data_IF_477820604924
#
_entry.id   IF_477820604924
#
_cell.length_a   1.000
_cell.length_b   1.000
_cell.length_c   1.000
_cell.angle_alpha   90.00
_cell.angle_beta   90.00
_cell.angle_gamma   90.00
#
_symmetry.space_group_name_H-M   'P 1'
#
loop_
_entity.id
_entity.type
_entity.pdbx_description
1 polymer ?
#
# COMPACT_ATOMS: atom_id res chain seq x y z
N UNK A 1 17.77 4.68 -11.57
CA UNK A 1 18.13 3.38 -11.44
C UNK A 1 16.99 2.40 -11.89
N UNK A 2 16.94 1.47 -11.89
CA UNK A 2 16.12 0.67 -12.19
C UNK A 2 15.09 -0.32 -11.19
N UNK A 3 13.97 -0.49 -11.29
CA UNK A 3 13.26 -1.27 -9.94
C UNK A 3 14.00 -2.10 -9.22
N UNK A 4 15.01 -3.51 -9.76
CA UNK A 4 15.65 -3.86 -9.44
C UNK A 4 16.79 -3.11 -8.50
N UNK A 5 17.37 -2.43 -9.14
CA UNK A 5 18.66 -1.77 -7.92
C UNK A 5 18.03 -1.33 -7.12
N UNK A 6 16.61 -0.16 -6.93
CA UNK A 6 16.41 0.23 -6.18
C UNK A 6 15.99 -0.74 -4.59
N UNK A 7 14.85 -1.97 -5.26
CA UNK A 7 15.33 -2.79 -4.50
C UNK A 7 16.52 -3.28 -3.47
N UNK A 8 17.30 -3.68 -4.61
CA UNK A 8 19.20 -4.26 -4.26
C UNK A 8 19.68 -3.21 -3.17
N UNK A 9 19.48 -1.80 -3.38
CA UNK A 9 20.13 -0.94 -2.73
C UNK A 9 18.91 -1.07 -0.94
N UNK A 10 18.03 -0.98 -1.30
CA UNK A 10 17.18 -0.79 0.14
C UNK A 10 17.06 -1.60 0.74
N UNK A 11 17.16 -1.36 2.14
CA UNK A 11 17.17 -2.31 3.33
C UNK A 11 15.61 -2.07 4.42
N UNK A 12 14.99 -0.89 3.69
CA UNK A 12 13.58 -0.39 4.58
C UNK A 12 12.79 -0.42 3.88
N UNK A 13 11.98 -0.95 3.36
CA UNK A 13 10.72 -1.08 2.82
C UNK A 13 9.48 -1.12 2.98
N UNK A 14 8.48 0.05 2.97
CA UNK A 14 7.02 0.38 2.70
C UNK A 14 6.57 -0.79 2.14
N UNK A 15 5.92 -1.45 1.93
CA UNK A 15 4.80 -2.21 0.97
C UNK A 15 3.34 -1.39 1.56
N UNK A 16 2.49 -1.19 0.36
CA UNK A 16 1.18 -0.62 0.06
C UNK A 16 0.33 -1.41 -0.72
N UNK A 17 -0.68 -1.83 0.33
CA UNK A 17 -1.78 -2.92 -0.59
C UNK A 17 -2.99 -2.15 -0.75
N UNK A 18 -3.79 -1.89 -1.68
CA UNK A 18 -4.76 -0.89 -2.15
C UNK A 18 -6.08 -2.63 -1.54
N UNK A 19 -7.52 -1.95 -1.32
CA UNK A 19 -8.82 -2.95 -1.18
C UNK A 19 -8.58 -3.82 -2.12
N UNK A 20 -8.11 -3.56 -3.88
CA UNK A 20 -8.70 -3.78 -4.65
C UNK A 20 -7.36 -5.17 -4.82
N UNK A 21 -6.23 -4.97 -4.58
CA UNK A 21 -5.16 -6.34 -4.40
C UNK A 21 -6.17 -7.16 -3.16
N UNK A 22 -5.90 -7.17 -2.70
CA UNK A 22 -7.02 -7.50 -1.13
C UNK A 22 -8.19 -8.62 -1.20
N UNK A 23 -8.88 -8.18 -2.45
CA UNK A 23 -9.83 -8.82 -2.96
C UNK A 23 -9.99 -9.95 -3.65
N UNK A 24 -10.74 -10.60 -3.86
CA UNK A 24 -10.81 -11.45 -4.45
C UNK A 24 -12.09 -11.12 -5.64
N UNK A 25 -12.16 -11.86 -7.22
CA UNK A 25 -13.38 -11.46 -7.81
C UNK A 25 -14.94 -11.31 -7.38
N UNK A 26 -14.82 -12.38 -5.96
CA UNK A 26 -15.52 -12.58 -5.60
C UNK A 26 -16.00 -11.52 -4.63
N UNK A 27 -15.78 -10.31 -4.41
CA UNK A 27 -15.57 -9.44 -3.70
C UNK A 27 -15.19 -10.22 -1.66
N UNK A 28 -14.43 -11.04 -1.97
CA UNK A 28 -14.10 -11.93 -0.66
C UNK A 28 -12.87 -11.07 -0.27
N UNK A 29 -11.76 -11.26 0.65
CA UNK A 29 -10.65 -11.34 1.05
C UNK A 29 -9.67 -12.54 0.35
N UNK A 30 -8.40 -11.89 -0.27
CA UNK A 30 -7.80 -12.89 -1.26
C UNK A 30 -6.54 -13.32 0.36
N UNK A 31 -6.95 -14.02 0.85
CA UNK A 31 -6.14 -14.98 1.76
C UNK A 31 -4.73 -15.19 1.18
N UNK A 32 -5.34 -16.19 -0.15
CA UNK A 32 -3.93 -16.70 -0.80
C UNK A 32 -3.13 -16.05 -1.08
N UNK A 33 -3.37 -14.73 -1.84
CA UNK A 33 -2.55 -13.73 -1.97
C UNK A 33 -1.63 -13.44 -0.88
N UNK A 34 -2.16 -13.31 0.82
CA UNK A 34 -1.83 -12.54 1.37
C UNK A 34 -0.59 -13.73 2.19
N UNK A 35 -1.07 -14.93 2.13
CA UNK A 35 0.32 -16.21 2.36
C UNK A 35 1.26 -16.26 1.68
N UNK A 36 0.63 -16.02 -0.05
CA UNK A 36 2.33 -15.92 -0.58
C UNK A 36 2.81 -14.80 -0.73
N UNK A 37 2.65 -13.74 -0.51
CA UNK A 37 3.05 -12.18 0.05
C UNK A 37 4.43 -12.23 0.98
N UNK A 38 3.19 -12.82 2.53
CA UNK A 38 4.22 -13.30 3.80
C UNK A 38 5.57 -14.12 3.54
N UNK A 39 5.14 -15.40 2.48
CA UNK A 39 5.98 -16.12 2.10
C UNK A 39 7.56 -15.59 1.61
N UNK A 40 7.26 -14.78 0.71
CA UNK A 40 8.16 -13.73 -0.24
C UNK A 40 8.94 -12.55 0.51
N UNK A 41 7.65 -12.13 1.32
CA UNK A 41 8.46 -10.77 2.35
C UNK A 41 9.11 -11.56 3.56
N UNK A 42 9.23 -12.60 4.20
CA UNK A 42 9.99 -13.55 5.17
C UNK A 42 11.08 -14.18 4.38
N UNK A 43 11.16 -14.74 2.79
CA UNK A 43 12.23 -14.65 2.53
C UNK A 43 13.48 -13.37 1.96
N UNK A 44 12.78 -11.86 1.76
CA UNK A 44 13.62 -11.31 1.91
C UNK A 44 14.04 -10.74 3.53
N UNK A 45 13.26 -11.04 4.33
CA UNK A 45 13.88 -10.62 5.64
C UNK A 45 15.15 -11.20 5.67
N UNK A 46 15.07 -12.68 5.68
CA UNK A 46 15.73 -13.78 6.00
C UNK A 46 17.40 -13.89 5.10
N UNK A 47 17.04 -13.76 3.78
CA UNK A 47 18.17 -13.77 2.89
C UNK A 47 18.51 -12.62 2.51
N UNK A 48 18.15 -11.33 2.75
CA UNK A 48 18.60 -9.73 1.95
C UNK A 48 18.52 -9.39 3.31
N UNK A 49 17.99 -9.64 4.48
CA UNK A 49 18.61 -8.61 6.00
C UNK A 49 17.40 -7.02 5.82
N UNK A 50 16.31 -7.45 4.46
CA UNK A 50 15.11 -6.43 4.99
C UNK A 50 14.58 -6.14 5.97
N UNK A 51 14.28 -4.87 6.27
CA UNK A 51 12.90 -4.94 6.94
C UNK A 51 11.63 -3.95 6.69
N UNK A 52 11.02 -4.87 6.91
CA UNK A 52 9.07 -4.56 6.00
C UNK A 52 8.46 -3.29 7.30
N UNK A 53 8.17 -2.77 6.67
CA UNK A 53 6.27 -2.03 7.11
C UNK A 53 5.12 -2.49 6.26
N UNK A 54 4.54 -2.28 6.63
CA UNK A 54 3.13 -2.62 5.52
C UNK A 54 2.34 -1.79 5.92
N UNK A 55 1.54 -0.91 5.18
CA UNK A 55 0.05 -0.46 4.94
C UNK A 55 -0.67 -0.97 4.14
N UNK A 56 -1.79 -1.63 4.67
CA UNK A 56 -2.88 -2.48 4.29
C UNK A 56 -4.19 -1.63 4.23
N UNK A 57 -4.89 -1.58 3.44
CA UNK A 57 -6.26 -1.60 3.37
C UNK A 57 -7.20 -2.89 3.30
N UNK A 58 -8.19 -2.75 2.94
CA UNK A 58 -8.81 -4.10 2.71
C UNK A 58 -9.98 -4.15 4.40
N UNK A 59 -10.11 -3.40 5.40
CA UNK A 59 -10.92 -3.73 6.22
C UNK A 59 -12.33 -3.53 6.01
N UNK A 60 -12.70 -2.71 4.94
CA UNK A 60 -14.00 -2.82 4.49
C UNK A 60 -14.46 -4.17 3.93
N UNK A 61 -13.85 -4.40 2.71
CA UNK A 61 -13.59 -5.57 1.99
C UNK A 61 -13.64 -7.12 3.34
N UNK A 62 -12.48 -6.87 4.56
CA UNK A 62 -13.06 -7.80 5.15
C UNK A 62 -14.54 -8.32 6.51
N UNK A 63 -14.78 -6.87 6.27
CA UNK A 63 -15.91 -6.77 6.83
C UNK A 63 -17.33 -7.14 5.79
N UNK A 64 -16.94 -6.50 4.93
CA UNK A 64 -18.14 -7.71 4.18
C UNK A 64 -18.42 -8.94 3.78
N UNK A 65 -16.86 -9.78 4.16
CA UNK A 65 -16.81 -11.00 3.71
C UNK A 65 -17.42 -11.39 4.80
N UNK A 66 -17.20 -10.97 5.70
CA UNK A 66 -17.64 -11.51 7.35
C UNK A 66 -19.35 -11.77 7.45
N UNK A 67 -19.80 -10.21 7.04
CA UNK A 67 -21.16 -9.79 7.12
C UNK A 67 -22.24 -10.85 6.61
N UNK A 68 -21.69 -11.08 5.38
CA UNK A 68 -22.15 -11.36 3.42
C UNK A 68 -23.39 -10.33 3.56
N UNK A 69 -23.06 -9.21 3.54
CA UNK A 69 -24.23 -7.74 3.50
C UNK A 69 -23.60 -6.39 3.11
N UNK A 70 -24.41 -6.04 2.03
CA UNK A 70 -23.77 -4.86 1.50
C UNK A 70 -24.87 -4.09 1.33
N UNK A 71 -26.21 -3.69 2.33
CA UNK A 71 -27.19 -3.23 2.09
C UNK A 71 -27.34 -1.59 2.14
N UNK A 72 -26.19 -1.15 2.54
CA UNK A 72 -26.54 0.29 2.59
C UNK A 72 -25.09 1.00 2.25
N UNK A 73 -24.82 0.83 0.89
CA UNK A 73 -23.45 1.49 0.25
C UNK A 73 -22.89 2.46 0.37
N UNK A 74 -23.98 3.17 0.60
CA UNK A 74 -23.98 4.88 1.07
C UNK A 74 -23.89 5.50 2.34
N UNK A 75 -24.27 4.77 3.31
CA UNK A 75 -24.35 4.94 4.53
C UNK A 75 -22.77 5.24 5.05
N UNK A 76 -22.25 6.20 5.44
CA UNK A 76 -20.64 6.66 6.09
C UNK A 76 -20.85 5.61 7.48
N UNK A 77 -21.49 5.41 8.20
CA UNK A 77 -21.71 5.08 9.49
C UNK A 77 -21.95 3.57 9.21
N UNK A 78 -22.23 3.13 8.29
CA UNK A 78 -22.53 1.65 7.96
C UNK A 78 -21.19 1.14 7.36
N UNK A 79 -20.50 1.97 6.35
CA UNK A 79 -18.78 1.59 6.06
C UNK A 79 -18.30 1.66 6.98
N UNK A 80 -18.08 2.61 7.94
CA UNK A 80 -17.40 2.69 9.81
C UNK A 80 -17.39 1.21 10.17
N UNK A 81 -18.94 1.17 10.42
CA UNK A 81 -18.87 0.16 11.11
C UNK A 81 -18.53 -1.46 10.70
N UNK A 82 -18.73 -1.55 8.86
CA UNK A 82 -18.03 -2.47 8.28
C UNK A 82 -16.55 -2.51 8.49
N UNK A 83 -15.90 -1.57 8.44
CA UNK A 83 -14.69 -1.27 8.61
C UNK A 83 -14.05 -1.93 10.18
N UNK A 84 -14.84 -1.79 10.88
CA UNK A 84 -14.73 -2.02 12.22
C UNK A 84 -14.58 -3.61 12.58
N UNK A 85 -15.54 -4.09 12.24
CA UNK A 85 -15.16 -5.47 12.17
C UNK A 85 -14.16 -6.28 11.33
N UNK A 86 -14.22 -5.70 9.64
CA UNK A 86 -13.37 -6.22 9.29
C UNK A 86 -11.83 -5.92 9.42
N UNK A 87 -11.66 -5.22 10.10
CA UNK A 87 -10.27 -4.78 10.79
C UNK A 87 -9.76 -5.77 11.47
N UNK A 88 -10.64 -6.39 12.82
CA UNK A 88 -10.27 -7.86 13.12
C UNK A 88 -10.15 -9.02 12.20
N UNK A 89 -10.50 -8.97 11.34
CA UNK A 89 -10.41 -10.26 10.16
C UNK A 89 -9.11 -9.63 9.28
N UNK A 90 -8.65 -8.40 8.86
CA UNK A 90 -7.58 -8.11 8.59
C UNK A 90 -6.81 -8.31 8.75
N UNK A 91 -6.16 -8.28 10.26
CA UNK A 91 -5.23 -8.35 11.55
C UNK A 91 -4.99 -10.10 11.18
N UNK A 92 -6.35 -10.67 11.54
CA UNK A 92 -6.17 -12.37 11.72
C UNK A 92 -5.37 -13.20 10.04
N UNK A 93 -6.33 -12.46 9.39
CA UNK A 93 -5.49 -12.78 7.94
C UNK A 93 -4.23 -13.09 7.98
N UNK A 94 -3.75 -11.54 8.08
CA UNK A 94 -2.17 -11.19 8.20
C UNK A 94 -1.41 -11.70 9.21
N UNK A 95 -1.74 -12.19 10.47
CA UNK A 95 -1.34 -12.83 11.50
C UNK A 95 -1.36 -14.43 10.85
N UNK A 96 -2.45 -14.56 10.32
CA UNK A 96 -2.45 -16.48 9.35
C UNK A 96 -1.04 -16.66 8.24
N UNK A 97 -1.11 -15.42 8.12
CA UNK A 97 0.06 -15.65 6.61
C UNK A 97 1.37 -15.39 6.80
N UNK A 98 2.22 -14.84 7.97
CA UNK A 98 3.20 -14.87 9.24
C UNK A 98 3.45 -15.47 9.72
N UNK A 99 2.33 -16.05 10.48
CA UNK A 99 2.71 -16.87 11.65
C UNK A 99 3.60 -18.49 11.13
N UNK A 100 3.48 -19.13 9.63
CA UNK A 100 4.29 -20.13 9.30
C UNK A 100 5.28 -19.81 9.38
N UNK A 101 5.70 -18.54 8.97
CA UNK A 101 7.17 -18.45 8.84
C UNK A 101 8.24 -17.51 10.28
N UNK A 102 6.88 -17.87 11.14
CA UNK A 102 7.82 -17.70 12.77
C UNK A 102 7.77 -16.22 12.77
N UNK A 103 7.01 -15.22 12.28
CA UNK A 103 6.53 -13.76 12.54
C UNK A 103 5.77 -13.50 13.64
N UNK A 104 5.92 -12.02 13.87
CA UNK A 104 4.22 -11.71 14.79
C UNK A 104 3.99 -10.70 14.22
N UNK A 105 3.22 -9.99 14.38
CA UNK A 105 2.18 -9.10 13.28
C UNK A 105 1.69 -8.00 14.50
N UNK A 106 2.36 -6.96 14.34
CA UNK A 106 1.41 -5.91 15.13
C UNK A 106 0.37 -4.83 14.47
N UNK A 107 -0.62 -4.42 14.92
CA UNK A 107 -1.21 -3.43 14.16
C UNK A 107 -1.08 -1.83 14.62
N UNK A 108 -1.38 -1.24 13.61
CA UNK A 108 -1.15 0.33 14.34
C UNK A 108 -2.06 0.91 13.07
N UNK A 109 -3.09 1.73 13.85
CA UNK A 109 -4.09 2.39 13.52
C UNK A 109 -4.25 3.98 13.22
N UNK A 110 -4.09 5.04 12.25
CA UNK A 110 -3.45 6.08 12.32
C UNK A 110 -4.55 6.44 11.31
N UNK A 111 -4.82 8.19 11.73
CA UNK A 111 -5.13 8.99 10.95
C UNK A 111 -4.13 10.29 10.90
N UNK A 112 -4.98 11.02 9.75
CA UNK A 112 -3.90 11.88 9.39
C UNK A 112 -3.86 12.93 10.21
N UNK A 113 -4.49 12.92 11.41
CA UNK A 113 -4.33 14.35 12.67
C UNK A 113 -2.97 13.70 13.47
N UNK A 114 -2.66 12.75 13.56
CA UNK A 114 -1.84 12.04 14.15
C UNK A 114 -0.24 12.35 14.11
N UNK A 115 -0.40 12.46 12.51
CA UNK A 115 0.79 13.32 12.03
C UNK A 115 1.25 15.04 12.24
N UNK A 116 0.10 15.24 12.64
CA UNK A 116 0.37 16.67 12.53
C UNK A 116 0.32 17.08 14.28
N UNK A 117 0.26 16.48 15.30
CA UNK A 117 1.03 16.49 16.72
C UNK A 117 2.38 15.68 16.77
N UNK A 118 3.17 16.39 17.19
CA UNK A 118 4.28 16.05 16.82
C UNK A 118 4.61 14.84 18.15
N UNK A 119 3.93 15.35 19.79
CA UNK A 119 4.48 14.09 20.24
C UNK A 119 3.43 12.53 19.96
N UNK A 120 2.40 12.60 19.01
CA UNK A 120 1.68 11.44 18.84
C UNK A 120 2.78 11.22 17.97
N UNK A 121 3.53 11.43 16.92
CA UNK A 121 4.62 11.79 15.88
C UNK A 121 5.83 10.49 16.31
N UNK A 122 6.28 11.39 17.58
CA UNK A 122 7.63 10.53 17.87
C UNK A 122 7.05 9.54 18.63
N UNK A 123 5.58 9.12 19.19
CA UNK A 123 5.24 7.80 19.82
C UNK A 123 5.34 7.21 19.00
N UNK A 124 4.90 7.37 17.87
CA UNK A 124 4.38 6.37 16.49
C UNK A 124 5.42 6.06 15.91
N UNK A 125 6.44 6.92 15.83
CA UNK A 125 7.67 6.48 15.29
C UNK A 125 8.89 5.94 16.35
N UNK A 126 8.41 6.23 17.31
CA UNK A 126 9.60 5.22 18.76
C UNK A 126 8.85 3.76 18.26
N UNK A 127 7.27 3.57 18.50
CA UNK A 127 6.93 2.33 18.12
C UNK A 127 7.21 1.67 16.91
N UNK A 128 7.05 2.02 15.85
CA UNK A 128 7.62 0.95 14.91
C UNK A 128 9.04 0.76 14.79
N UNK A 129 9.60 1.71 15.42
CA UNK A 129 11.38 1.02 15.69
C UNK A 129 12.07 0.08 16.33
N UNK A 130 10.52 -0.05 17.54
CA UNK A 130 10.85 -0.83 18.42
C UNK A 130 10.23 -2.32 17.94
N UNK A 131 9.34 -2.43 16.99
CA UNK A 131 8.49 -3.50 16.47
C UNK A 131 9.62 -4.37 15.43
N UNK A 132 10.06 -3.38 14.92
CA UNK A 132 11.31 -3.78 14.12
C UNK A 132 12.37 -4.03 14.17
N UNK A 133 12.90 -4.03 14.93
CA UNK A 133 14.23 -4.11 16.36
C UNK A 133 13.71 -5.54 17.17
N UNK A 134 12.06 -5.28 17.24
CA UNK A 134 12.07 -6.91 17.66
C UNK A 134 11.73 -8.01 16.76
N UNK A 135 11.65 -8.17 15.30
CA UNK A 135 11.40 -8.43 14.43
C UNK A 135 9.91 -9.08 13.98
N UNK A 136 9.20 -7.83 14.54
CA UNK A 136 8.17 -7.84 14.78
C UNK A 136 7.28 -7.46 13.34
N UNK A 137 6.25 -7.12 12.34
CA UNK A 137 5.83 -7.09 11.29
C UNK A 137 4.67 -5.82 11.74
N UNK A 138 4.88 -4.81 11.57
CA UNK A 138 4.04 -3.84 11.58
C UNK A 138 3.11 -3.89 10.41
N UNK A 139 1.54 -3.72 10.64
CA UNK A 139 0.71 -3.60 10.19
C UNK A 139 0.35 -2.30 9.95
N UNK A 140 -0.17 -1.52 9.33
CA UNK A 140 -0.36 0.45 9.31
C UNK A 140 -1.82 -0.26 7.86
N UNK A 141 -3.08 0.88 9.15
CA UNK A 141 -4.27 0.84 8.82
C UNK A 141 -4.93 2.46 9.01
N UNK A 142 -5.80 2.96 7.82
CA UNK A 142 -6.97 4.46 8.60
C UNK A 142 -7.35 3.41 9.85
N UNK A 143 -7.86 4.42 10.69
CA UNK A 143 -8.62 4.41 11.91
C UNK A 143 -9.85 4.85 11.16
N UNK A 144 -10.56 3.73 10.44
CA UNK A 144 -11.49 4.28 9.73
C UNK A 144 -13.10 4.32 10.80
N UNK A 145 -13.04 3.53 12.17
CA UNK A 145 -13.71 4.17 12.81
C UNK A 145 -14.30 5.66 13.73
N UNK A 146 -13.13 6.24 13.63
CA UNK A 146 -12.92 7.95 13.94
C UNK A 146 -12.70 9.11 12.57
N UNK A 147 -12.03 8.11 11.40
CA UNK A 147 -11.82 9.27 10.29
C UNK A 147 -12.66 8.63 9.05
N UNK A 148 -13.42 9.44 8.43
CA UNK A 148 -13.36 9.49 6.79
C UNK A 148 -13.02 9.28 5.84
N UNK A 149 -11.38 9.79 5.52
CA UNK A 149 -10.97 9.80 4.76
C UNK A 149 -10.88 8.95 4.05
N UNK A 150 -10.28 7.62 3.93
CA UNK A 150 -10.22 6.59 3.57
C UNK A 150 -11.54 6.07 2.95
N UNK A 151 -12.55 6.37 3.55
CA UNK A 151 -13.53 6.16 3.46
C UNK A 151 -14.49 6.62 2.17
N UNK A 152 -14.33 7.84 2.28
CA UNK A 152 -14.74 8.74 1.53
C UNK A 152 -13.78 8.85 -0.18
N UNK A 153 -12.29 8.50 -0.09
CA UNK A 153 -11.45 8.62 -1.12
C UNK A 153 -10.25 7.63 -1.21
N UNK A 154 -10.77 6.83 -0.53
CA UNK A 154 -10.09 5.26 -0.54
C UNK A 154 -8.34 5.03 -0.46
N UNK A 155 -7.71 6.05 0.00
CA UNK A 155 -6.65 6.45 0.19
C UNK A 155 -5.63 6.42 1.36
N UNK A 156 -5.38 4.84 1.28
CA UNK A 156 -3.84 4.44 1.90
C UNK A 156 -2.54 5.20 0.87
N UNK A 157 -2.53 5.45 0.09
CA UNK A 157 -1.41 5.57 -0.64
C UNK A 157 -0.86 7.06 0.35
N UNK A 158 -1.07 8.02 0.82
CA UNK A 158 -0.72 8.93 1.43
C UNK A 158 -0.42 8.54 2.85
N UNK A 159 -1.40 7.81 3.26
CA UNK A 159 -0.61 7.38 4.84
C UNK A 159 0.88 5.93 4.85
N UNK A 160 0.84 5.62 3.37
CA UNK A 160 2.15 4.88 3.09
C UNK A 160 3.40 5.85 2.51
N UNK A 161 3.34 7.11 2.31
CA UNK A 161 4.20 8.06 2.50
C UNK A 161 4.57 8.30 3.61
N UNK A 162 3.37 8.60 4.28
CA UNK A 162 3.87 9.62 5.53
C UNK A 162 4.42 8.43 6.81
N UNK A 163 3.59 7.36 6.39
CA UNK A 163 4.78 6.10 7.44
C UNK A 163 5.85 5.84 6.59
N UNK A 164 6.14 5.48 5.41
CA UNK A 164 7.48 5.52 4.79
C UNK A 164 8.44 6.77 5.52
N UNK A 165 7.95 7.81 5.42
CA UNK A 165 8.92 9.08 5.73
C UNK A 165 9.17 9.01 7.32
N UNK A 166 7.94 8.74 8.00
CA UNK A 166 7.66 8.40 9.22
C UNK A 166 9.51 7.40 10.48
N UNK A 167 8.95 6.16 9.45
CA UNK A 167 10.14 5.21 9.81
C UNK A 167 11.27 5.53 9.04
N UNK A 168 11.36 6.47 8.09
CA UNK A 168 12.58 6.54 7.08
C UNK A 168 13.14 5.81 6.42
N UNK A 169 12.12 5.29 5.02
CA UNK A 169 12.83 4.24 4.39
C UNK A 169 13.18 4.38 3.29
N UNK A 170 14.08 3.70 2.94
CA UNK A 170 14.88 3.47 2.12
C UNK A 170 13.64 3.42 0.64
N UNK A 171 12.72 2.73 0.45
CA UNK A 171 11.69 2.40 -0.63
C UNK A 171 10.30 2.26 -0.48
N UNK A 172 9.42 3.18 -0.84
CA UNK A 172 8.45 3.08 -0.79
C UNK A 172 7.48 2.19 -2.02
N UNK A 173 6.90 1.10 -1.95
CA UNK A 173 6.14 0.48 -3.08
C UNK A 173 4.69 0.32 -2.54
N UNK A 174 3.77 1.02 -3.85
CA UNK A 174 2.69 0.86 -3.60
C UNK A 174 2.14 -0.17 -5.22
N UNK A 175 1.38 -1.38 -4.39
CA UNK A 175 0.99 -1.93 -4.77
C UNK A 175 -0.28 -1.79 -5.39
N UNK A 176 -0.74 -2.17 -6.76
CA UNK A 176 -2.38 -1.51 -7.31
C UNK A 176 -2.65 -2.53 -8.15
N UNK A 177 -3.77 -2.66 -8.36
CA UNK A 177 -4.27 -3.13 -9.92
C UNK A 177 -3.66 -3.03 -11.14
N UNK A 178 -3.11 -1.55 -11.00
CA UNK A 178 -2.19 -0.87 -12.78
C UNK A 178 -1.12 -1.64 -12.49
N UNK A 179 -0.44 -2.05 -13.70
CA UNK A 179 0.88 -2.14 -13.42
C UNK A 179 2.11 -0.50 -13.88
N UNK A 180 1.37 0.09 -13.55
CA UNK A 180 2.48 1.67 -13.30
C UNK A 180 1.42 2.52 -13.87
N UNK A 181 2.33 3.84 -13.85
CA UNK A 181 1.74 4.89 -14.56
C UNK A 181 1.81 4.68 -16.68
N UNK A 182 0.87 5.09 -17.09
CA UNK A 182 0.70 5.22 -18.34
C UNK A 182 0.54 6.14 -18.78
N UNK A 183 1.21 6.35 -20.31
CA UNK A 183 0.97 7.64 -21.07
C UNK A 183 -0.50 8.59 -21.28
N UNK A 184 -1.76 7.20 -21.45
CA UNK A 184 -2.82 7.51 -21.41
C UNK A 184 -3.68 6.26 -20.67
N UNK A 185 -4.68 6.71 -20.25
CA UNK A 185 -5.85 5.38 -19.74
C UNK A 185 -5.76 3.80 -20.22
N UNK A 186 -5.34 3.07 -19.99
CA UNK A 186 -4.84 1.78 -20.78
C UNK A 186 -6.33 0.96 -20.67
N UNK A 187 -7.66 1.19 -19.93
CA UNK A 187 -9.15 0.86 -20.25
C UNK A 187 -9.19 1.17 -21.82
N UNK A 188 -9.28 2.91 -22.19
CA UNK A 188 -9.71 3.74 -22.82
C UNK A 188 -8.62 3.53 -24.43
N UNK A 189 -7.51 3.41 -23.87
CA UNK A 189 -6.42 3.30 -25.07
C UNK A 189 -5.40 2.79 -25.23
N UNK A 190 -6.05 1.22 -25.88
CA UNK A 190 -4.58 -0.23 -25.99
C UNK A 190 -3.18 0.21 -26.23
N UNK A 191 -2.99 1.27 -27.03
CA UNK A 191 -1.87 1.91 -27.68
C UNK A 191 -0.93 2.50 -26.50
N UNK A 192 -1.63 2.88 -25.07
CA UNK A 192 -0.80 3.26 -24.20
C UNK A 192 -0.12 2.69 -23.35
N UNK A 193 1.50 3.29 -23.39
CA UNK A 193 2.73 2.66 -23.11
C UNK A 193 2.39 3.32 -21.71
N UNK A 194 3.36 2.09 -20.88
CA UNK A 194 4.04 2.73 -19.61
C UNK A 194 5.07 2.82 -19.78
N UNK A 195 4.90 4.15 -18.43
CA UNK A 195 6.53 5.19 -18.27
C UNK A 195 6.98 4.51 -17.25
N UNK A 196 8.11 3.69 -17.50
CA UNK A 196 8.97 2.70 -16.45
C UNK A 196 9.63 3.84 -15.38
N UNK A 197 10.24 5.28 -15.76
CA UNK A 197 10.47 6.43 -14.80
C UNK A 197 9.78 7.52 -15.27
N UNK A 198 10.00 8.17 -13.55
CA UNK A 198 9.40 9.37 -13.47
C UNK A 198 10.28 10.26 -12.78
N UNK A 199 10.74 11.51 -13.36
CA UNK A 199 11.97 12.01 -12.66
C UNK A 199 11.29 13.64 -12.52
N UNK A 200 10.31 14.00 -13.09
CA UNK A 200 9.55 15.11 -12.56
C UNK A 200 7.82 14.96 -12.61
N UNK A 201 7.68 14.79 -11.38
CA UNK A 201 6.32 14.04 -11.12
C UNK A 201 5.35 15.50 -11.32
N UNK A 202 5.60 16.27 -11.40
CA UNK A 202 4.66 17.75 -11.69
C UNK A 202 4.28 18.18 -12.84
N UNK A 203 5.37 18.08 -13.92
CA UNK A 203 5.19 17.48 -15.52
C UNK A 203 3.90 16.32 -15.56
N UNK A 204 4.12 15.15 -15.08
CA UNK A 204 3.81 14.25 -15.22
C UNK A 204 1.96 15.16 -15.10
N UNK A 205 2.03 14.93 -13.84
CA UNK A 205 0.79 15.87 -12.91
C UNK A 205 -0.22 16.77 -13.78
N UNK A 206 0.84 17.69 -14.68
CA UNK A 206 -0.14 18.01 -15.84
C UNK A 206 -1.08 17.97 -16.71
N UNK A 207 0.14 16.51 -17.62
CA UNK A 207 -0.88 15.89 -18.69
C UNK A 207 -2.00 15.08 -18.12
N UNK A 208 -1.67 14.22 -17.27
CA UNK A 208 -3.02 13.10 -16.47
C UNK A 208 -3.38 14.28 -16.10
N UNK A 209 -3.74 15.47 -15.73
CA UNK A 209 -4.95 16.16 -15.31
C UNK A 209 -5.85 16.65 -16.60
N UNK A 210 -5.20 17.12 -18.18
CA UNK A 210 -6.14 17.47 -19.07
C UNK A 210 -6.68 16.02 -19.84
N UNK A 211 -6.61 14.54 -19.48
CA UNK A 211 -6.40 13.38 -19.72
C UNK A 211 -7.84 12.83 -19.45
N UNK A 212 -7.98 12.58 -17.80
CA UNK A 212 -9.64 12.19 -17.47
C UNK A 212 -9.48 11.89 -15.81
N UNK A 213 -10.34 12.35 -15.26
CA UNK A 213 -11.04 12.52 -13.80
C UNK A 213 -11.71 11.32 -14.27
N UNK A 214 -11.38 9.77 -14.55
CA UNK A 214 -12.28 8.90 -15.01
C UNK A 214 -11.84 7.69 -14.38
N UNK A 215 -13.04 6.92 -13.38
CA UNK A 215 -13.20 5.93 -13.38
C UNK A 215 -12.18 4.36 -12.80
N UNK A 216 -11.21 5.15 -12.13
CA UNK A 216 -9.74 4.44 -11.51
C UNK A 216 -10.64 4.38 -10.30
N UNK A 217 -11.09 3.21 -9.70
CA UNK A 217 -11.71 3.37 -8.02
C UNK A 217 -11.26 4.75 -6.97
N UNK A 218 -11.57 4.38 -5.96
CA UNK A 218 -11.77 5.83 -5.11
C UNK A 218 -10.19 5.72 -4.69
N UNK A 219 -9.21 5.30 -4.94
CA UNK A 219 -7.36 5.45 -5.06
C UNK A 219 -7.58 5.50 -6.48
N UNK A 220 -7.09 6.84 -7.07
CA UNK A 220 -6.99 7.08 -8.39
C UNK A 220 -5.68 7.27 -8.49
N UNK A 221 -4.87 7.26 -9.97
CA UNK A 221 -3.18 7.72 -10.30
C UNK A 221 -3.11 9.11 -9.26
N UNK A 222 -3.73 9.80 -9.03
CA UNK A 222 -3.64 11.48 -8.60
C UNK A 222 -3.32 11.18 -7.00
N UNK A 223 -3.75 10.33 -6.26
CA UNK A 223 -3.28 9.99 -4.93
C UNK A 223 -2.26 8.93 -5.02
N UNK A 224 -1.60 8.13 -5.94
CA UNK A 224 -0.39 8.00 -5.99
C UNK A 224 0.96 8.89 -6.38
N UNK A 225 0.45 9.67 -7.52
CA UNK A 225 1.44 10.58 -7.54
C UNK A 225 1.78 11.33 -6.47
N UNK A 226 0.65 11.75 -5.73
CA UNK A 226 1.03 12.76 -4.43
C UNK A 226 1.48 11.76 -3.40
N UNK A 227 1.28 10.85 -3.49
CA UNK A 227 2.29 9.95 -2.37
C UNK A 227 3.56 9.74 -2.53
N UNK A 228 4.29 9.35 -4.00
CA UNK A 228 5.05 9.86 -4.70
C UNK A 228 5.99 11.01 -4.95
N UNK A 229 5.33 12.24 -4.87
CA UNK A 229 5.57 13.46 -4.58
C UNK A 229 6.41 13.21 -3.17
N UNK A 230 5.55 13.26 -1.87
CA UNK A 230 5.50 13.53 -0.68
C UNK A 230 7.00 12.78 -0.76
N UNK A 231 6.67 11.42 -0.46
CA UNK A 231 7.92 10.27 -0.71
C UNK A 231 9.42 10.84 -0.96
N UNK A 232 9.30 11.30 -1.99
CA UNK A 232 10.51 12.04 -2.93
C UNK A 232 10.54 13.26 -2.46
N UNK A 233 10.40 13.95 -1.88
CA UNK A 233 10.44 15.12 -1.08
C UNK A 233 11.77 14.92 0.48
N UNK A 234 11.43 14.01 0.19
CA UNK A 234 12.65 13.25 1.43
C UNK A 234 13.48 12.56 0.76
N UNK A 235 13.39 12.14 -0.19
CA UNK A 235 14.62 11.55 -0.91
C UNK A 235 14.21 10.19 -0.75
N UNK A 236 12.75 9.65 -0.57
CA UNK A 236 12.56 8.12 -1.05
C UNK A 236 11.74 7.73 -2.41
N UNK A 237 12.48 7.00 -2.82
CA UNK A 237 11.99 6.74 -4.07
C UNK A 237 10.66 5.83 -4.19
N UNK A 238 9.90 5.93 -5.17
CA UNK A 238 8.41 5.01 -4.84
C UNK A 238 8.35 4.17 -6.15
N UNK A 239 7.97 3.12 -6.28
CA UNK A 239 7.63 2.08 -7.06
C UNK A 239 6.04 1.97 -7.08
N UNK A 240 5.50 1.99 -8.13
CA UNK A 240 4.16 1.70 -8.63
C UNK A 240 4.23 0.91 -9.33
N UNK A 241 3.51 -0.65 -9.43
CA UNK A 241 3.24 -1.84 -9.63
C UNK A 241 2.36 -2.51 -9.56
N UNK A 242 1.85 -3.66 -10.16
CA UNK A 242 0.95 -4.46 -10.06
C UNK A 242 0.90 -5.79 -8.74
N UNK A 243 0.10 -5.75 -7.64
CA UNK A 243 -0.32 -6.40 -6.50
C UNK A 243 -0.58 -7.92 -6.82
N UNK A 244 -1.48 -7.17 -7.68
CA UNK A 244 -2.17 -9.13 -8.28
C UNK A 244 -1.82 -10.12 -8.93
N UNK A 245 -0.26 -10.06 -10.01
CA UNK A 245 0.41 -10.56 -10.49
C UNK A 245 0.97 -12.04 -9.27
N UNK A 246 1.07 -13.41 -9.69
CA UNK A 246 1.59 -14.03 -9.24
C UNK A 246 2.74 -13.85 -8.52
N UNK A 247 3.50 -14.10 -7.44
CA UNK A 247 5.01 -13.61 -7.29
C UNK A 247 5.61 -12.55 -7.42
N UNK A 248 4.69 -11.53 -7.13
CA UNK A 248 4.64 -10.46 -7.64
C UNK A 248 5.51 -9.53 -7.00
N UNK A 249 6.10 -9.55 -5.45
CA UNK A 249 7.16 -9.03 -4.77
C UNK A 249 8.32 -9.76 -5.38
N UNK A 250 8.81 -11.08 -5.48
CA UNK A 250 10.43 -11.65 -5.84
C UNK A 250 10.28 -11.35 -7.52
N UNK A 251 9.16 -11.05 -7.96
CA UNK A 251 9.48 -10.78 -9.71
C UNK A 251 9.76 -9.51 -9.84
N UNK A 252 9.50 -8.25 -8.81
CA UNK A 252 9.71 -7.33 -8.72
C UNK A 252 10.77 -6.84 -8.36
N UNK A 253 11.38 -7.50 -7.48
CA UNK A 253 12.88 -7.36 -6.83
C UNK A 253 14.04 -7.90 -7.91
N UNK A 254 13.39 -8.98 -8.76
CA UNK A 254 13.86 -9.53 -9.84
C UNK A 254 14.35 -8.65 -11.02
N UNK A 255 13.75 -7.81 -11.02
CA UNK A 255 13.38 -6.98 -11.99
C UNK A 255 12.25 -7.97 -13.85
N UNK A 256 11.76 -9.17 -13.22
CA UNK A 256 10.97 -9.44 -14.23
C UNK A 256 9.60 -8.92 -14.07
N UNK A 257 9.16 -8.64 -13.34
CA UNK A 257 7.65 -7.59 -13.38
C UNK A 257 8.01 -6.24 -13.76
N UNK A 258 7.38 -5.49 -14.70
CA UNK A 258 7.67 -4.05 -14.59
C UNK A 258 6.69 -3.42 -14.26
N UNK A 259 6.75 -1.93 -13.96
CA UNK A 259 6.41 -0.75 -13.06
C UNK A 259 6.87 0.33 -13.25
N UNK A 260 6.58 1.77 -12.58
CA UNK A 260 6.83 2.84 -12.53
C UNK A 260 7.61 2.81 -11.48
N UNK A 261 8.70 3.37 -11.56
CA UNK A 261 9.75 4.18 -10.62
C UNK A 261 9.50 5.72 -10.69
N UNK A 262 9.18 6.46 -9.21
CA UNK A 262 9.44 7.99 -9.30
C UNK A 262 10.75 8.18 -8.14
N UNK A 263 11.36 8.52 -8.95
CA UNK A 263 12.72 8.69 -8.38
C UNK A 263 13.88 10.32 -8.67
N UNK A 264 14.77 10.85 -8.02
CA UNK A 264 14.93 12.25 -8.18
C UNK A 264 17.13 11.44 -8.82
#
# INVERSE_FOLDING_TARGET
MTIQEHFGAARKIVFKFGSNTLAEDSGRMNTAFLREFAEQASALIIEERKQIVIVSSGAQVAGLSTLDKWVRKRDIHYRQALCAVGQVQLMEAWRMAFEPHGYHIAQILLTRDDFNDQIRTLNMRNTLFTLVDESIIPIINENDTVSVEEIKIGDNDTLAARSAILWNADLLVLFSDIDGLHSKNPKEFPDSELVEEVLDIEAVRKDVSIGAVSSFGTGGIATKLEAAQMALSYGIPTVLAHGGRPRCLEALAAGRQKGTVFAV
#
